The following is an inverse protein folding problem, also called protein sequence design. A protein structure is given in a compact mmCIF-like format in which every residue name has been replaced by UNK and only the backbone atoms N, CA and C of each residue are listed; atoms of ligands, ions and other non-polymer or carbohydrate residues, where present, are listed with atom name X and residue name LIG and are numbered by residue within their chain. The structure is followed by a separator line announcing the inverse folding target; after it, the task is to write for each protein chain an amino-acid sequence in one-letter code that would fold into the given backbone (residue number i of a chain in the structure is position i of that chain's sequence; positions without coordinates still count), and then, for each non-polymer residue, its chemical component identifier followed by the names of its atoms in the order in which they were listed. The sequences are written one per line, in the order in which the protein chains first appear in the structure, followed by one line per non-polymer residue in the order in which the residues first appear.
data_IF_081085295184
#
_entry.id   IF_081085295184
#
_cell.length_a   1.000
_cell.length_b   1.000
_cell.length_c   1.000
_cell.angle_alpha   90.00
_cell.angle_beta   90.00
_cell.angle_gamma   90.00
#
_symmetry.space_group_name_H-M   'P 1'
#
loop_
_entity.id
_entity.type
_entity.pdbx_description
1 polymer ?
#
# COMPACT_ATOMS: atom_id res chain seq x y z
N UNK A 1 2.42 -1.58 -5.23
CA UNK A 1 2.73 -2.20 -4.87
C UNK A 1 2.42 -2.48 -2.97
N UNK A 2 2.95 -1.07 -2.81
CA UNK A 2 2.39 -1.41 -1.20
C UNK A 2 0.95 -1.79 -1.08
N UNK A 3 0.38 -1.38 -1.50
CA UNK A 3 -1.19 -1.37 -1.39
C UNK A 3 -1.56 -3.09 -1.35
N UNK A 4 -0.61 -4.14 -2.76
CA UNK A 4 -0.83 -5.39 -2.67
C UNK A 4 -0.88 -6.26 -0.86
N UNK A 5 0.60 -5.43 -0.60
CA UNK A 5 1.04 -5.82 0.60
C UNK A 5 0.05 -5.69 1.83
N UNK A 6 -0.42 -4.21 2.08
CA UNK A 6 -1.46 -4.15 2.76
C UNK A 6 -2.34 -4.68 2.82
N UNK A 7 -2.79 -4.80 1.30
CA UNK A 7 -4.43 -6.16 1.36
C UNK A 7 -4.06 -7.37 1.80
N UNK A 8 -3.04 -7.90 1.54
CA UNK A 8 -2.30 -9.41 2.43
C UNK A 8 -2.50 -9.38 3.83
N UNK A 9 -1.65 -7.99 4.62
CA UNK A 9 -1.68 -8.05 6.02
C UNK A 9 -2.84 -8.09 6.55
N UNK A 10 -3.69 -7.17 6.28
CA UNK A 10 -4.79 -6.83 6.50
C UNK A 10 -6.03 -7.75 6.77
N UNK A 11 -5.67 -8.93 5.85
CA UNK A 11 -6.30 -10.12 5.57
C UNK A 11 -5.97 -11.59 6.59
N UNK A 12 -4.52 -11.19 7.05
CA UNK A 12 -3.71 -12.23 7.90
C UNK A 12 -4.13 -11.81 9.20
N UNK A 13 -4.40 -10.41 9.22
CA UNK A 13 -4.47 -9.93 10.56
C UNK A 13 -5.20 -10.57 11.78
N UNK A 14 -5.17 -10.72 13.23
CA UNK A 14 -5.54 -11.98 14.40
C UNK A 14 -7.05 -10.99 14.81
N UNK A 15 -7.21 -9.17 13.57
CA UNK A 15 -8.48 -8.73 13.94
C UNK A 15 -9.74 -8.41 13.01
N UNK A 16 -8.97 -9.20 11.64
CA UNK A 16 -9.63 -9.47 10.28
C UNK A 16 -11.24 -9.82 11.23
N UNK A 17 -12.00 -9.92 10.37
CA UNK A 17 -13.57 -9.90 10.05
C UNK A 17 -14.33 -10.02 9.36
N UNK A 18 -15.27 -10.08 8.90
CA UNK A 18 -16.30 -10.79 7.27
C UNK A 18 -16.13 -9.26 6.83
N UNK A 19 -16.37 -8.10 7.19
CA UNK A 19 -16.07 -7.00 6.53
C UNK A 19 -14.90 -6.87 5.55
N UNK A 20 -13.98 -7.20 6.52
CA UNK A 20 -12.66 -6.34 6.29
C UNK A 20 -12.28 -7.64 5.21
N UNK A 21 -12.48 -9.02 5.19
CA UNK A 21 -12.03 -9.84 4.27
C UNK A 21 -12.62 -9.43 3.15
N UNK A 22 -13.81 -9.18 3.05
CA UNK A 22 -14.33 -9.12 1.81
C UNK A 22 -13.69 -7.63 1.01
N UNK A 23 -13.40 -6.75 1.78
CA UNK A 23 -12.60 -5.57 1.24
C UNK A 23 -10.94 -6.35 0.71
N UNK A 24 -10.25 -6.81 1.50
CA UNK A 24 -9.18 -7.20 1.18
C UNK A 24 -9.19 -8.24 0.15
N UNK A 25 -9.93 -8.83 -0.17
CA UNK A 25 -9.71 -9.97 -1.28
C UNK A 25 -10.31 -8.98 -2.61
N UNK A 26 -11.46 -8.00 -2.27
CA UNK A 26 -11.56 -7.41 -3.50
C UNK A 26 -10.32 -6.54 -3.88
N UNK A 27 -9.88 -5.95 -2.74
CA UNK A 27 -8.34 -5.12 -3.30
C UNK A 27 -7.50 -5.97 -4.15
N UNK A 28 -7.02 -7.32 -3.68
CA UNK A 28 -6.58 -8.12 -4.09
C UNK A 28 -6.26 -7.93 -5.88
N UNK A 29 -8.27 -8.44 -5.66
CA UNK A 29 -8.37 -8.98 -7.36
C UNK A 29 -8.47 -7.75 -8.60
N UNK A 30 -8.43 -6.45 -7.53
CA UNK A 30 -8.23 -5.43 -8.44
C UNK A 30 -6.92 -4.82 -8.58
N UNK A 31 -6.46 -4.70 -7.71
CA UNK A 31 -4.73 -4.69 -7.79
C UNK A 31 -3.89 -5.76 -8.96
N UNK A 32 -4.03 -7.03 -8.57
CA UNK A 32 -3.96 -7.58 -9.32
C UNK A 32 -4.07 -7.52 -10.58
N UNK A 33 -5.12 -7.17 -11.28
CA UNK A 33 -5.74 -6.90 -12.67
C UNK A 33 -4.66 -5.81 -13.35
N UNK A 34 -4.81 -4.62 -12.60
CA UNK A 34 -4.56 -3.50 -12.88
C UNK A 34 -3.18 -3.47 -12.68
N UNK A 35 -2.00 -3.94 -11.89
CA UNK A 35 -0.72 -3.69 -11.83
C UNK A 35 0.13 -3.77 -13.06
N UNK A 36 -0.10 -4.59 -13.88
CA UNK A 36 0.88 -4.69 -15.01
C UNK A 36 0.15 -2.92 -16.15
N UNK A 37 -1.25 -2.59 -16.22
CA UNK A 37 -1.24 -1.79 -17.04
C UNK A 37 -1.00 -0.92 -16.56
N UNK A 38 -0.76 -0.75 -14.85
CA UNK A 38 -0.81 0.81 -14.54
C UNK A 38 0.80 1.30 -14.39
N UNK A 39 1.58 -0.17 -14.49
CA UNK A 39 3.31 0.06 -14.99
C UNK A 39 3.63 0.43 -16.19
N UNK A 40 2.58 0.19 -17.41
CA UNK A 40 3.17 0.50 -18.78
C UNK A 40 2.33 1.60 -18.75
N UNK A 41 1.51 2.60 -18.05
CA UNK A 41 0.95 3.72 -18.18
C UNK A 41 -0.69 3.77 -19.16
N UNK A 42 -0.93 2.63 -18.71
CA UNK A 42 -2.59 3.08 -19.22
C UNK A 42 -3.15 3.44 -18.14
N UNK A 43 -3.43 4.71 -18.61
CA UNK A 43 -4.78 5.40 -17.85
C UNK A 43 -5.66 5.04 -17.07
N UNK A 44 -6.69 3.99 -17.92
CA UNK A 44 -7.82 2.73 -17.31
C UNK A 44 -6.97 2.23 -15.97
N UNK A 45 -6.11 1.71 -16.31
CA UNK A 45 -5.16 1.21 -15.37
C UNK A 45 -4.72 1.45 -14.11
N UNK A 46 -4.38 3.00 -14.29
CA UNK A 46 -3.76 3.71 -13.09
C UNK A 46 -5.17 4.23 -12.17
N UNK A 47 -6.57 4.24 -12.61
CA UNK A 47 -7.60 4.81 -12.28
C UNK A 47 -8.05 3.34 -11.20
N UNK A 48 -8.05 2.23 -12.38
CA UNK A 48 -8.21 1.13 -11.35
C UNK A 48 -7.27 0.66 -10.04
N UNK A 49 -6.00 0.85 -10.31
CA UNK A 49 -5.27 0.81 -9.18
C UNK A 49 -5.16 1.85 -8.17
N UNK A 50 -5.57 2.95 -8.21
CA UNK A 50 -5.97 4.46 -7.47
C UNK A 50 -7.45 4.05 -6.63
N UNK A 51 -8.02 2.87 -7.09
CA UNK A 51 -9.49 2.11 -6.26
C UNK A 51 -8.96 1.44 -5.80
N UNK A 52 -8.21 0.73 -6.36
CA UNK A 52 -7.77 -0.67 -5.17
C UNK A 52 -7.19 -0.21 -4.00
N UNK A 53 -6.08 0.72 -4.56
CA UNK A 53 -5.67 1.49 -2.78
C UNK A 53 -6.10 1.85 -2.09
N UNK A 54 -7.55 2.37 -2.47
CA UNK A 54 -8.55 2.92 -1.45
C UNK A 54 -9.52 2.27 -0.63
N UNK A 55 -9.78 0.82 -1.40
CA UNK A 55 -10.05 -0.14 -1.13
C UNK A 55 -9.37 -0.93 0.16
N UNK A 56 -8.24 -1.04 -0.17
CA UNK A 56 -7.51 -1.47 0.53
C UNK A 56 -7.10 -0.45 2.26
N UNK A 57 -7.23 0.78 1.91
CA UNK A 57 -7.51 1.57 2.54
C UNK A 57 -8.16 1.64 3.55
N UNK A 58 -9.52 1.28 3.16
CA UNK A 58 -10.87 1.10 4.28
C UNK A 58 -10.83 -0.16 4.90
N UNK A 59 -9.90 -1.23 4.48
CA UNK A 59 -9.92 -2.81 5.20
C UNK A 59 -8.70 -2.06 6.34
N UNK A 60 -7.63 -1.94 5.97
CA UNK A 60 -6.76 -1.64 6.94
C UNK A 60 -7.09 -0.76 8.05
N UNK A 61 -7.73 0.44 7.63
CA UNK A 61 -8.28 1.29 8.68
C UNK A 61 -8.91 1.08 9.82
N UNK A 62 -9.49 -0.13 9.53
CA UNK A 62 -10.30 -1.04 10.20
C UNK A 62 -9.77 -2.14 11.32
N UNK A 63 -8.85 -2.92 10.80
CA UNK A 63 -8.06 -3.97 11.46
C UNK A 63 -6.60 -3.61 11.78
N UNK A 64 -6.10 -2.57 11.53
CA UNK A 64 -4.76 -1.89 11.86
C UNK A 64 -3.87 -2.73 10.33
N UNK A 65 -2.63 -2.74 10.26
CA UNK A 65 -1.60 -3.39 9.49
C UNK A 65 -0.65 -3.73 10.12
N UNK A 66 -0.02 -4.59 9.25
CA UNK A 66 0.61 -6.29 9.64
C UNK A 66 2.05 -6.10 9.93
N UNK A 67 2.80 -6.95 10.31
CA UNK A 67 4.18 -6.88 10.76
C UNK A 67 5.09 -6.54 9.66
N UNK A 68 4.73 -5.94 8.15
CA UNK A 68 5.52 -5.95 7.76
C UNK A 68 5.78 -3.97 7.66
N UNK A 69 4.45 -3.63 7.79
CA UNK A 69 4.69 -2.13 8.14
C UNK A 69 5.48 -1.93 9.23
N UNK A 70 5.45 -2.45 10.72
CA UNK A 70 5.93 -2.65 11.48
C UNK A 70 7.09 -2.55 11.30
N UNK A 71 8.02 -3.01 10.53
CA UNK A 71 9.26 -3.44 9.82
C UNK A 71 9.59 -2.46 8.66
N UNK A 72 8.99 -2.02 7.92
CA UNK A 72 8.84 -1.02 6.73
C UNK A 72 9.71 0.24 7.84
N UNK A 73 9.37 1.12 8.73
CA UNK A 73 8.71 2.31 9.11
C UNK A 73 10.41 2.11 9.67
N UNK A 74 11.10 1.38 10.78
CA UNK A 74 12.61 1.53 10.90
C UNK A 74 13.68 1.15 9.39
N UNK A 75 13.37 0.70 8.95
CA UNK A 75 13.90 0.16 7.84
C UNK A 75 14.24 1.31 6.87
N UNK A 76 13.15 2.22 6.48
CA UNK A 76 13.03 3.64 5.57
C UNK A 76 13.42 4.67 6.55
N UNK A 77 13.44 4.69 7.55
CA UNK A 77 14.41 5.53 8.38
C UNK A 77 15.95 5.13 8.80
N UNK A 78 16.24 3.73 8.74
CA UNK A 78 17.77 3.39 8.30
C UNK A 78 18.16 3.92 7.00
N UNK A 79 17.77 3.19 5.88
CA UNK A 79 17.94 4.01 4.70
C UNK A 79 18.00 5.53 4.06
N UNK A 80 17.00 6.17 4.34
CA UNK A 80 17.15 7.43 4.02
C UNK A 80 18.35 8.41 4.83
N UNK A 81 18.52 7.86 5.95
CA UNK A 81 19.56 8.37 6.85
C UNK A 81 21.03 8.61 6.08
N UNK A 82 21.13 7.63 5.30
CA UNK A 82 22.37 7.49 4.75
C UNK A 82 22.76 8.02 3.16
N UNK A 83 20.95 8.35 2.58
CA UNK A 83 20.91 9.29 1.47
C UNK A 83 20.89 10.98 1.56
N UNK A 84 20.33 11.04 2.75
CA UNK A 84 20.25 12.57 2.78
C UNK A 84 20.92 13.72 3.11
N UNK A 85 22.56 13.22 2.73
CA UNK A 85 23.86 14.42 2.24
C UNK A 85 23.44 14.59 0.91
N UNK A 86 22.62 14.11 -0.04
CA UNK A 86 22.08 14.50 -1.16
C UNK A 86 20.75 14.80 -1.41
N UNK A 87 20.27 16.10 -1.07
CA UNK A 87 19.38 16.94 -1.14
C UNK A 87 19.22 18.39 -1.24
N UNK A 88 19.29 18.84 -2.92
CA UNK A 88 19.55 19.80 -3.13
C UNK A 88 18.37 20.88 -2.02
N UNK A 89 18.75 22.57 -1.65
CA UNK A 89 17.94 22.89 -0.77
C UNK A 89 16.64 23.64 -1.73
N UNK A 90 16.09 23.29 -2.40
CA UNK A 90 14.55 24.01 -3.14
C UNK A 90 13.54 23.69 -2.57
N UNK A 91 13.22 23.37 -1.00
CA UNK A 91 11.75 23.41 -0.57
C UNK A 91 12.19 23.58 1.17
N UNK A 92 12.66 24.78 1.20
CA UNK A 92 12.06 25.32 2.56
C UNK A 92 11.39 27.02 2.58
N UNK A 93 9.77 26.97 2.59
CA UNK A 93 9.48 27.93 2.26
C UNK A 93 8.25 27.47 3.66
#
# INVERSE_FOLDING_TARGET
MDALTHAIEGYLTRGAWALTDALHLKAIEIIAGALRGSVAGDAGAGEAMALGQYVAGMGFSNVGLGLVHGMAHPLGAFTTRRTAWRMPSCCRT
#
